data_IF_148793131079
#
_entry.id   IF_148793131079
#
_cell.length_a   1.000
_cell.length_b   1.000
_cell.length_c   1.000
_cell.angle_alpha   90.00
_cell.angle_beta   90.00
_cell.angle_gamma   90.00
#
_symmetry.space_group_name_H-M   'P 1'
#
loop_
_entity.id
_entity.type
_entity.pdbx_description
1 polymer ?
#
# COMPACT_ATOMS: atom_id res chain seq x y z
N UNK A 1 -38.57 7.40 10.01
CA UNK A 1 -38.72 6.43 8.93
C UNK A 1 -38.62 5.74 7.70
N UNK A 2 -39.14 7.44 7.27
CA UNK A 2 -38.90 7.13 5.62
C UNK A 2 -37.47 7.09 5.27
N UNK A 3 -36.82 7.99 5.18
CA UNK A 3 -35.21 8.94 5.44
C UNK A 3 -34.23 7.42 5.39
N UNK A 4 -34.55 6.62 6.52
CA UNK A 4 -34.41 5.36 6.84
C UNK A 4 -33.79 4.04 5.90
N UNK A 5 -35.08 4.08 5.74
CA UNK A 5 -35.91 3.33 4.51
C UNK A 5 -35.33 3.53 2.95
N UNK A 6 -34.96 4.72 2.85
CA UNK A 6 -34.44 5.32 1.36
C UNK A 6 -32.83 5.19 1.31
N UNK A 7 -32.04 5.56 2.67
CA UNK A 7 -30.78 4.73 2.61
C UNK A 7 -30.25 3.34 2.87
N UNK A 8 -30.98 2.25 3.54
CA UNK A 8 -31.09 1.52 3.44
C UNK A 8 -31.43 0.23 1.71
N UNK A 9 -32.57 1.43 1.21
CA UNK A 9 -32.31 0.64 -0.24
C UNK A 9 -31.16 1.24 -0.98
N UNK A 10 -30.81 2.30 -0.87
CA UNK A 10 -29.57 2.66 -1.49
C UNK A 10 -28.65 1.84 -1.35
N UNK A 11 -27.67 1.89 -0.08
CA UNK A 11 -26.49 1.29 0.31
C UNK A 11 -27.23 -0.61 -0.54
N UNK A 12 -28.46 -1.07 -0.32
CA UNK A 12 -28.65 -2.55 -0.83
C UNK A 12 -27.98 -2.29 -2.31
N UNK A 13 -28.54 -1.39 -3.34
CA UNK A 13 -28.49 -1.43 -4.43
C UNK A 13 -26.68 -0.50 -4.93
N UNK A 14 -26.26 -0.11 -4.30
CA UNK A 14 -24.75 0.18 -4.09
C UNK A 14 -24.26 -1.10 -4.03
N UNK A 15 -24.33 -1.89 -3.21
CA UNK A 15 -23.63 -3.31 -3.00
C UNK A 15 -24.22 -3.93 -4.08
N UNK A 16 -25.29 -4.30 -4.72
CA UNK A 16 -25.99 -4.65 -6.02
C UNK A 16 -24.76 -4.65 -6.90
N UNK A 17 -24.56 -2.70 -7.45
CA UNK A 17 -23.46 -2.27 -7.99
C UNK A 17 -22.32 -3.12 -8.18
N UNK A 18 -21.95 -3.13 -7.16
CA UNK A 18 -20.65 -3.47 -6.71
C UNK A 18 -20.22 -4.70 -6.86
N UNK A 19 -21.25 -5.28 -6.91
CA UNK A 19 -21.09 -7.23 -6.44
C UNK A 19 -21.20 -7.28 -8.90
N UNK A 20 -21.97 -6.40 -9.59
CA UNK A 20 -21.93 -6.46 -10.91
C UNK A 20 -20.63 -6.24 -11.06
N UNK A 21 -19.94 -4.91 -10.44
CA UNK A 21 -18.84 -4.24 -11.42
C UNK A 21 -17.74 -5.70 -11.18
N UNK A 22 -17.74 -6.24 -9.78
CA UNK A 22 -16.92 -7.54 -9.89
C UNK A 22 -16.87 -8.33 -10.32
N UNK A 23 -18.22 -8.65 -10.64
CA UNK A 23 -18.22 -10.27 -11.68
C UNK A 23 -17.59 -9.31 -12.97
N UNK A 24 -18.14 -8.18 -13.93
CA UNK A 24 -17.99 -7.48 -14.72
C UNK A 24 -16.27 -7.65 -14.69
N UNK A 25 -15.05 -6.87 -14.11
CA UNK A 25 -13.95 -6.77 -14.38
C UNK A 25 -13.46 -8.33 -14.13
N UNK A 26 -13.88 -9.24 -13.59
CA UNK A 26 -13.74 -10.53 -13.83
C UNK A 26 -13.57 -11.02 -15.01
N UNK A 27 -14.83 -11.04 -15.85
CA UNK A 27 -14.94 -11.25 -17.19
C UNK A 27 -14.01 -10.58 -17.60
N UNK A 28 -13.65 -9.42 -17.56
CA UNK A 28 -12.21 -8.62 -18.31
C UNK A 28 -10.88 -8.89 -18.61
N UNK A 29 -10.91 -10.21 -17.10
CA UNK A 29 -9.55 -10.62 -16.81
C UNK A 29 -8.79 -10.24 -15.61
N UNK A 30 -9.23 -8.75 -15.03
CA UNK A 30 -8.82 -8.76 -13.83
C UNK A 30 -9.36 -9.88 -12.84
N UNK A 31 -8.11 -10.32 -12.07
CA UNK A 31 -7.76 -10.83 -10.91
C UNK A 31 -8.49 -10.60 -9.83
N UNK A 32 -9.30 -11.56 -9.35
CA UNK A 32 -9.86 -11.14 -7.47
C UNK A 32 -9.30 -10.09 -7.03
N UNK A 33 -8.13 -10.77 -6.30
CA UNK A 33 -7.61 -10.24 -5.23
C UNK A 33 -7.66 -8.93 -5.57
N UNK A 34 -6.76 -8.39 -6.31
CA UNK A 34 -6.52 -7.23 -7.26
C UNK A 34 -8.32 -6.17 -6.84
N UNK A 35 -8.61 -6.57 -7.35
CA UNK A 35 -10.34 -6.19 -6.76
C UNK A 35 -10.39 -6.05 -5.28
N UNK A 36 -10.16 -7.07 -4.68
CA UNK A 36 -10.32 -6.74 -3.19
C UNK A 36 -9.38 -6.21 -2.73
N UNK A 37 -8.06 -5.62 -3.02
CA UNK A 37 -7.35 -4.81 -2.28
C UNK A 37 -7.49 -3.45 -2.86
N UNK A 38 -8.36 -2.99 -4.02
CA UNK A 38 -8.54 -1.63 -3.69
C UNK A 38 -9.80 -1.61 -3.23
N UNK A 39 -11.07 -2.39 -3.68
CA UNK A 39 -12.47 -1.88 -2.56
C UNK A 39 -12.38 -2.49 -0.54
N UNK A 40 -10.92 -2.80 -0.27
CA UNK A 40 -10.91 -2.74 0.66
C UNK A 40 -10.43 -1.67 1.40
N UNK A 41 -9.91 -0.59 0.64
CA UNK A 41 -9.73 0.77 0.89
C UNK A 41 -10.67 2.08 0.98
N UNK A 42 -11.56 1.94 0.31
CA UNK A 42 -12.51 2.76 -0.08
C UNK A 42 -13.75 2.28 -0.22
N UNK A 43 -14.80 3.43 0.41
CA UNK A 43 -16.22 2.87 -0.08
C UNK A 43 -16.59 3.87 -1.10
N UNK A 44 -15.78 3.79 -1.70
CA UNK A 44 -16.04 4.50 -3.22
C UNK A 44 -17.30 3.84 -3.73
N UNK A 45 -18.16 5.13 -3.94
CA UNK A 45 -19.39 5.05 -4.56
C UNK A 45 -19.45 5.40 -5.89
N UNK A 46 -18.18 5.57 -6.57
CA UNK A 46 -17.96 5.94 -7.97
C UNK A 46 -17.10 4.47 -8.36
N UNK A 47 -18.07 3.97 -9.82
CA UNK A 47 -17.71 2.84 -10.10
C UNK A 47 -16.68 3.34 -11.19
N UNK A 48 -16.37 4.18 -11.90
CA UNK A 48 -15.54 4.92 -12.83
C UNK A 48 -14.40 4.64 -12.25
N UNK A 49 -14.16 5.26 -10.93
CA UNK A 49 -12.99 5.71 -10.50
C UNK A 49 -12.21 4.26 -10.12
N UNK A 50 -13.02 3.29 -8.91
CA UNK A 50 -12.94 2.20 -8.73
C UNK A 50 -12.21 1.38 -10.64
N UNK A 51 -13.26 1.24 -11.53
CA UNK A 51 -12.03 0.91 -12.39
C UNK A 51 -10.73 1.27 -12.68
N UNK A 52 -10.68 2.17 -13.26
CA UNK A 52 -9.51 3.12 -13.32
C UNK A 52 -8.49 2.71 -12.25
N UNK A 53 -8.31 2.92 -11.06
CA UNK A 53 -8.14 2.06 -9.85
C UNK A 53 -7.22 0.83 -9.31
N UNK A 54 -8.06 -0.10 -10.54
CA UNK A 54 -8.06 -1.37 -10.40
C UNK A 54 -7.31 -1.19 -11.81
N UNK A 55 -7.51 -0.87 -12.67
CA UNK A 55 -6.54 -0.87 -14.25
C UNK A 55 -5.12 -0.35 -13.62
N UNK A 56 -5.24 0.40 -13.08
CA UNK A 56 -3.76 1.09 -13.01
C UNK A 56 -2.84 0.22 -11.64
N UNK A 57 -4.27 -0.38 -11.02
CA UNK A 57 -3.13 -1.38 -9.72
C UNK A 57 -2.20 -2.74 -10.37
N UNK A 58 -3.55 -3.31 -11.40
CA UNK A 58 -3.37 -4.05 -12.33
C UNK A 58 -2.04 -4.63 -13.26
N UNK A 59 -1.71 -3.11 -13.67
CA UNK A 59 -0.75 -2.75 -14.41
C UNK A 59 0.58 -2.62 -14.19
N UNK A 60 0.57 -2.12 -12.39
CA UNK A 60 1.57 -1.87 -11.72
C UNK A 60 2.09 -2.81 -11.61
N UNK A 61 1.13 -4.26 -10.82
CA UNK A 61 1.61 -5.26 -10.55
C UNK A 61 1.74 -6.52 -11.46
N UNK A 62 1.60 -5.98 -13.27
CA UNK A 62 2.13 -6.47 -14.15
C UNK A 62 3.66 -6.57 -14.44
N UNK A 63 3.93 -4.66 -13.59
CA UNK A 63 5.30 -4.90 -13.92
C UNK A 63 6.51 -5.12 -13.79
N UNK A 64 7.49 -5.46 -13.73
CA UNK A 64 8.56 -5.89 -13.34
C UNK A 64 8.88 -4.90 -12.01
N UNK A 65 8.55 -3.75 -11.92
CA UNK A 65 9.51 -3.00 -10.96
C UNK A 65 8.04 -3.53 -9.52
N UNK A 66 6.73 -3.41 -9.79
CA UNK A 66 5.59 -3.47 -8.84
C UNK A 66 5.69 -4.96 -8.21
N UNK A 67 6.03 -5.92 -9.85
CA UNK A 67 5.81 -7.27 -9.16
C UNK A 67 7.15 -7.40 -7.47
N UNK A 68 8.35 -7.03 -7.78
CA UNK A 68 9.28 -7.04 -7.24
C UNK A 68 8.86 -5.99 -5.76
N UNK A 69 8.69 -5.07 -6.17
CA UNK A 69 8.25 -4.22 -4.88
C UNK A 69 7.13 -4.60 -3.87
N UNK A 70 5.97 -5.60 -4.29
CA UNK A 70 5.53 -6.03 -3.72
C UNK A 70 5.91 -7.43 -2.91
N UNK A 71 6.95 -7.87 -3.35
CA UNK A 71 7.46 -9.12 -2.84
C UNK A 71 8.21 -8.19 -1.51
N UNK A 72 8.78 -6.86 -1.82
CA UNK A 72 10.11 -6.06 -1.01
C UNK A 72 8.37 -5.59 0.42
N UNK A 73 7.77 -5.20 -0.01
CA UNK A 73 6.97 -5.18 1.11
C UNK A 73 6.62 -6.08 1.82
N UNK A 74 6.03 -7.00 1.33
CA UNK A 74 5.67 -8.75 1.92
C UNK A 74 6.35 -8.90 3.10
N UNK A 75 8.26 -9.03 3.02
CA UNK A 75 9.09 -9.15 3.54
C UNK A 75 9.09 -7.96 4.93
N UNK A 76 8.89 -6.65 4.18
CA UNK A 76 8.82 -5.51 5.05
C UNK A 76 7.34 -5.98 6.20
N UNK A 77 6.54 -6.12 5.68
CA UNK A 77 5.13 -6.29 6.56
C UNK A 77 5.33 -7.28 7.61
N UNK A 78 5.99 -8.41 7.18
CA UNK A 78 6.02 -9.79 7.59
C UNK A 78 7.16 -9.92 9.25
N UNK A 79 8.05 -8.88 8.30
CA UNK A 79 8.83 -8.70 9.56
C UNK A 79 8.33 -7.59 10.78
N UNK A 80 7.77 -6.32 10.38
CA UNK A 80 6.94 -5.71 11.26
C UNK A 80 5.83 -6.44 12.14
N UNK A 81 5.51 -7.33 11.89
CA UNK A 81 4.29 -7.67 12.14
C UNK A 81 4.75 -8.60 13.27
N UNK A 82 6.01 -9.49 13.23
CA UNK A 82 6.88 -10.44 13.55
C UNK A 82 7.48 -9.71 15.05
N UNK A 83 8.08 -8.58 14.86
CA UNK A 83 8.61 -8.03 15.82
C UNK A 83 7.36 -7.10 17.00
N UNK A 84 6.03 -6.62 16.23
CA UNK A 84 4.82 -5.99 16.73
C UNK A 84 4.57 -6.94 17.80
N UNK A 85 4.04 -8.68 17.27
CA UNK A 85 4.14 -9.41 18.17
C UNK A 85 4.81 -9.72 19.91
N UNK A 86 6.55 -9.70 18.90
CA UNK A 86 7.48 -10.34 20.18
C UNK A 86 7.29 -8.90 21.33
N UNK A 87 7.76 -7.86 20.64
CA UNK A 87 7.84 -6.57 21.87
C UNK A 87 6.28 -5.99 22.31
N UNK A 88 5.03 -6.59 21.83
CA UNK A 88 3.65 -5.97 21.96
C UNK A 88 3.34 -4.77 21.60
N UNK A 89 3.76 -4.02 20.94
CA UNK A 89 3.95 -2.85 20.55
C UNK A 89 3.74 -2.59 18.99
N UNK A 90 3.05 -1.79 18.68
CA UNK A 90 3.16 -0.85 17.08
C UNK A 90 4.41 -0.49 16.53
N UNK A 91 4.85 -0.55 15.14
CA UNK A 91 5.70 0.16 14.36
C UNK A 91 5.30 0.93 13.29
N UNK A 92 4.27 1.73 13.72
CA UNK A 92 3.23 2.81 12.56
C UNK A 92 3.99 4.26 13.25
N UNK A 93 4.74 4.58 13.85
CA UNK A 93 5.73 5.38 14.71
C UNK A 93 6.40 6.42 13.44
N UNK A 94 6.57 7.43 13.66
CA UNK A 94 7.24 8.53 13.32
C UNK A 94 9.51 7.72 13.11
N UNK A 95 9.50 7.64 11.57
CA UNK A 95 10.83 7.79 12.02
C UNK A 95 11.96 8.68 12.40
N UNK A 96 12.34 8.75 13.30
CA UNK A 96 13.86 9.37 13.75
C UNK A 96 14.66 9.95 12.57
N UNK A 97 14.60 11.17 11.72
CA UNK A 97 15.68 11.38 10.82
C UNK A 97 17.09 11.10 11.13
N UNK A 98 17.30 11.65 12.21
CA UNK A 98 19.31 11.70 13.02
C UNK A 98 19.74 10.67 13.53
N UNK A 99 18.52 9.46 13.66
CA UNK A 99 19.05 7.93 13.99
C UNK A 99 18.90 6.81 12.90
N UNK A 100 18.59 7.33 11.47
CA UNK A 100 19.12 6.97 10.34
C UNK A 100 20.50 6.99 10.14
N UNK A 101 21.40 5.94 10.59
CA UNK A 101 23.26 5.20 9.90
C UNK A 101 23.16 5.44 8.79
N UNK A 102 22.70 3.93 7.89
CA UNK A 102 23.37 4.04 7.18
C UNK A 102 23.12 4.46 5.95
N UNK A 103 23.93 4.99 4.83
CA UNK A 103 23.34 5.16 3.80
C UNK A 103 21.67 4.83 2.49
N UNK A 104 21.77 3.72 2.64
CA UNK A 104 20.22 3.04 2.43
C UNK A 104 19.00 3.11 3.26
N UNK A 105 19.52 3.63 4.47
CA UNK A 105 18.41 3.92 5.32
C UNK A 105 18.02 5.53 5.17
N UNK A 106 18.64 6.12 4.92
CA UNK A 106 18.83 7.59 4.52
C UNK A 106 18.40 7.98 3.15
N UNK A 107 18.71 6.91 2.15
CA UNK A 107 18.03 7.15 0.61
C UNK A 107 16.48 6.74 0.47
N UNK A 108 16.70 5.12 1.43
CA UNK A 108 14.98 5.09 1.27
C UNK A 108 14.22 5.65 1.82
N UNK A 109 14.57 6.55 3.28
CA UNK A 109 13.27 7.48 3.92
C UNK A 109 13.32 8.89 3.12
N UNK A 110 14.55 9.42 2.67
CA UNK A 110 13.88 10.25 1.60
C UNK A 110 13.62 9.94 0.43
N UNK A 111 13.36 8.83 -0.15
CA UNK A 111 12.22 8.65 -1.39
C UNK A 111 10.87 8.63 -1.25
N UNK A 112 10.68 7.50 0.09
CA UNK A 112 9.10 7.66 0.79
C UNK A 112 8.94 8.68 0.87
N UNK A 113 9.45 9.88 1.29
CA UNK A 113 8.77 10.99 1.33
C UNK A 113 8.06 11.73 0.09
N UNK A 114 9.57 11.47 -0.41
CA UNK A 114 9.08 12.14 -2.02
C UNK A 114 7.71 11.36 -2.86
N UNK A 115 7.55 10.22 -2.79
CA UNK A 115 7.23 9.23 -3.34
C UNK A 115 5.17 9.45 -2.83
N UNK A 116 5.53 9.73 -1.15
CA UNK A 116 4.22 9.64 -0.36
C UNK A 116 3.67 11.10 -1.18
N UNK A 117 4.32 12.31 -1.31
CA UNK A 117 4.08 13.57 -1.70
C UNK A 117 3.25 13.30 -2.92
N UNK A 118 3.58 12.45 -4.02
CA UNK A 118 3.67 12.16 -5.12
C UNK A 118 2.37 11.76 -5.39
N UNK A 119 2.32 10.72 -4.85
CA UNK A 119 1.00 9.50 -4.46
C UNK A 119 -0.39 10.45 -4.28
N UNK A 120 -0.30 11.41 -3.40
CA UNK A 120 -0.89 12.32 -2.25
C UNK A 120 -1.98 12.63 -3.56
N UNK A 121 -0.35 13.91 -4.42
CA UNK A 121 -1.22 14.76 -5.04
C UNK A 121 -1.75 13.63 -6.69
N UNK A 122 -1.58 12.47 -7.06
CA UNK A 122 -2.09 12.14 -8.06
C UNK A 122 -3.41 11.52 -7.51
N UNK A 123 -3.31 10.61 -6.90
CA UNK A 123 -4.55 10.52 -5.95
C UNK A 123 -5.80 11.08 -5.60
N UNK A 124 -5.39 12.89 -5.67
CA UNK A 124 -6.09 13.90 -5.29
C UNK A 124 -6.84 14.54 -6.81
N UNK A 125 -5.75 14.11 -7.78
CA UNK A 125 -6.17 13.98 -9.25
C UNK A 125 -6.44 13.14 -9.86
N UNK A 126 -7.20 12.57 -9.24
CA UNK A 126 -7.60 10.23 -9.79
C UNK A 126 -6.69 10.19 -10.63
N UNK A 127 -5.03 10.56 -11.06
CA UNK A 127 -4.54 10.17 -11.57
C UNK A 127 -3.62 8.94 -11.09
N UNK A 128 -4.52 8.05 -11.41
CA UNK A 128 -3.98 6.65 -10.23
C UNK A 128 -2.78 6.14 -10.55
N UNK A 129 -2.36 6.12 -12.24
CA UNK A 129 -1.28 5.46 -13.05
C UNK A 129 0.01 6.48 -12.41
N UNK A 130 -0.21 7.48 -12.40
CA UNK A 130 0.89 8.29 -11.83
C UNK A 130 1.18 7.92 -10.33
N UNK A 131 0.03 7.89 -9.39
CA UNK A 131 0.17 7.20 -7.76
C UNK A 131 0.86 5.89 -7.80
N UNK A 132 0.49 4.89 -8.86
CA UNK A 132 1.91 4.11 -9.09
C UNK A 132 3.07 3.76 -9.79
N UNK A 133 3.08 4.57 -10.72
CA UNK A 133 4.63 4.85 -11.17
C UNK A 133 5.43 5.50 -10.25
N UNK A 134 4.86 6.13 -9.11
CA UNK A 134 5.46 6.93 -8.17
C UNK A 134 6.13 5.59 -6.98
N UNK A 135 4.64 5.20 -6.86
CA UNK A 135 5.39 3.97 -5.69
C UNK A 135 6.38 2.67 -6.44
N UNK A 136 6.68 2.61 -7.35
CA UNK A 136 7.38 1.37 -8.24
C UNK A 136 8.59 2.10 -8.34
N UNK A 137 8.84 3.71 -7.98
CA UNK A 137 10.04 3.96 -8.06
C UNK A 137 10.89 3.51 -6.30
N UNK A 138 10.31 2.75 -5.64
CA UNK A 138 10.42 2.20 -4.35
C UNK A 138 11.14 0.95 -4.33
N UNK A 139 11.25 0.68 -5.22
CA UNK A 139 11.78 -1.29 -5.42
C UNK A 139 13.09 -0.46 -5.06
N UNK A 140 14.02 -0.02 -6.00
CA UNK A 140 15.29 -0.15 -5.95
C UNK A 140 16.16 0.34 -4.55
N UNK A 141 15.50 1.38 -3.50
CA UNK A 141 16.10 1.70 -2.46
C UNK A 141 14.95 0.70 -1.53
N UNK A 142 14.15 -0.28 -1.76
CA UNK A 142 13.73 -1.13 -0.75
C UNK A 142 14.60 -1.99 -0.94
N UNK A 143 15.35 -2.42 -2.13
CA UNK A 143 16.13 -3.96 -2.22
C UNK A 143 17.54 -3.42 -1.60
N UNK A 144 17.91 -2.01 -1.72
CA UNK A 144 19.31 -1.95 -1.16
C UNK A 144 19.09 -1.97 0.55
N UNK A 145 18.10 -1.10 1.30
CA UNK A 145 18.02 -1.32 2.59
C UNK A 145 17.73 -2.54 2.89
N UNK A 146 17.37 -3.92 1.98
CA UNK A 146 16.95 -5.35 2.85
C UNK A 146 18.49 -6.09 2.61
N UNK A 147 18.96 -5.43 1.58
CA UNK A 147 20.76 -5.99 1.44
C UNK A 147 21.74 -5.88 2.32
N UNK A 148 22.19 -4.48 2.20
CA UNK A 148 22.87 -3.52 3.35
C UNK A 148 22.46 -3.24 4.87
N UNK A 149 20.97 -3.27 5.14
CA UNK A 149 20.66 -2.68 6.52
C UNK A 149 20.23 -4.32 7.05
N UNK A 150 21.17 -4.47 7.80
CA UNK A 150 20.47 -5.19 9.66
C UNK A 150 19.51 -4.81 10.29
N UNK A 151 18.32 -5.18 10.23
CA UNK A 151 17.26 -4.45 10.85
C UNK A 151 17.54 -4.84 12.11
N UNK A 152 17.68 -6.33 12.57
CA UNK A 152 17.50 -6.60 14.00
C UNK A 152 19.07 -6.67 14.17
N UNK A 153 19.34 -5.51 15.51
CA UNK A 153 20.63 -4.89 15.79
C UNK A 153 20.21 -4.87 17.56
N UNK A 154 21.46 -4.66 18.39
CA UNK A 154 21.39 -5.17 19.59
C UNK A 154 21.01 -3.17 20.17
N UNK A 155 21.55 -2.57 19.38
CA UNK A 155 21.03 -0.84 19.17
C UNK A 155 19.30 -0.94 19.43
N UNK A 156 18.64 -0.93 21.02
CA UNK A 156 16.95 -0.58 20.89
C UNK A 156 16.43 0.44 20.08
N UNK A 157 17.29 1.38 20.48
CA UNK A 157 16.73 2.67 19.32
C UNK A 157 16.67 2.51 18.21
N UNK A 158 18.04 2.25 17.48
CA UNK A 158 18.45 1.92 16.32
C UNK A 158 17.35 0.50 15.83
N UNK A 159 17.36 -0.66 16.15
CA UNK A 159 16.18 -1.31 15.67
C UNK A 159 14.69 -0.70 15.42
N UNK A 160 14.65 -0.18 16.80
CA UNK A 160 13.41 0.66 16.63
C UNK A 160 12.82 1.54 15.47
N UNK A 161 13.96 2.13 15.42
CA UNK A 161 14.24 3.42 13.74
C UNK A 161 13.95 3.00 12.82
N UNK A 162 14.58 1.72 12.29
CA UNK A 162 14.14 0.34 11.18
C UNK A 162 13.23 0.26 10.99
N UNK A 163 12.83 -0.61 12.28
CA UNK A 163 11.30 -0.60 12.27
C UNK A 163 10.03 0.05 12.23
N UNK A 164 10.42 1.45 12.46
CA UNK A 164 9.44 1.87 11.56
C UNK A 164 9.28 2.84 10.43
N UNK A 165 10.40 2.41 10.04
CA UNK A 165 11.25 2.88 8.48
C UNK A 165 10.79 1.77 7.70
N UNK A 166 10.56 0.36 8.52
CA UNK A 166 9.47 -0.63 7.66
C UNK A 166 8.08 -0.96 7.80
N UNK A 167 7.76 -0.14 8.53
CA UNK A 167 6.69 0.59 8.96
C UNK A 167 5.78 1.86 7.97
N UNK A 168 6.64 2.69 7.56
CA UNK A 168 6.84 3.93 6.39
C UNK A 168 6.42 2.94 5.39
N UNK A 169 7.08 2.22 4.89
CA UNK A 169 7.13 1.30 3.46
C UNK A 169 5.72 0.78 3.71
N UNK A 170 5.17 0.41 4.52
CA UNK A 170 3.72 -0.12 4.74
C UNK A 170 2.59 0.82 4.34
N UNK A 171 2.61 1.99 5.44
CA UNK A 171 1.62 3.00 5.16
C UNK A 171 2.00 3.90 3.41
N UNK A 172 3.20 4.28 2.76
CA UNK A 172 2.85 4.87 1.82
C UNK A 172 2.67 3.94 0.65
N UNK A 173 2.30 2.67 0.72
CA UNK A 173 1.70 1.69 -0.45
C UNK A 173 0.68 1.52 -0.02
N UNK A 174 -0.09 1.50 1.18
CA UNK A 174 -1.43 1.39 1.79
C UNK A 174 -1.65 2.69 0.72
N UNK A 175 -1.64 3.85 0.79
CA UNK A 175 -2.30 5.02 0.31
C UNK A 175 -3.09 4.44 -0.89
N UNK A 176 -2.70 3.36 -1.36
CA UNK A 176 -3.30 3.53 -2.83
C UNK A 176 -3.68 2.12 -3.22
N UNK A 177 -3.68 0.65 -2.21
CA UNK A 177 -4.36 -0.26 -2.42
C UNK A 177 -4.10 -1.19 -1.36
N UNK A 178 -5.19 -2.03 -0.68
CA UNK A 178 -5.11 -2.97 0.60
C UNK A 178 -3.65 -3.97 -0.30
N UNK A 179 -2.24 -3.85 -0.32
CA UNK A 179 -1.68 -4.82 -0.82
C UNK A 179 -1.60 -6.33 0.12
N UNK A 180 -2.68 -5.86 1.54
CA UNK A 180 -2.37 -7.41 1.83
C UNK A 180 -3.17 -8.23 1.43
N UNK A 181 -4.31 -8.23 0.33
CA UNK A 181 -5.35 -8.79 -0.34
C UNK A 181 -4.78 -9.24 -1.61
N UNK A 182 -3.65 -9.01 -1.84
CA UNK A 182 -3.16 -9.29 -3.63
C UNK A 182 -2.59 -10.76 -3.11
N UNK A 183 -3.10 -11.74 -3.60
CA UNK A 183 -2.36 -13.29 -3.71
C UNK A 183 -0.95 -13.45 -4.55
N UNK A 184 -0.46 -14.12 -4.28
CA UNK A 184 0.90 -14.51 -4.91
C UNK A 184 2.10 -14.34 -3.95
#
# INVERSE_FOLDING_TARGET
MRDARCAELADGLLAFLADRLKVHLRDEGVRHDHIAAVLALTKEDDLVRLRERVAALRAFLESEDGANLLVAYRRARNLVHIEEKKDSAGYDGTVVEAQLVEAPEQALYARLQDVRNLAEVALKGEEFEVAMAALARLRVPVDAFFDDVKVNVDDKALRKNRLHLLGEIRRTLETVADFSKVEG
#
